data_IF_266066103005
#
_entry.id   IF_266066103005
#
_cell.length_a   1.000
_cell.length_b   1.000
_cell.length_c   1.000
_cell.angle_alpha   90.00
_cell.angle_beta   90.00
_cell.angle_gamma   90.00
#
_symmetry.space_group_name_H-M   'P 1'
#
loop_
_entity.id
_entity.type
_entity.pdbx_description
1 polymer ?
#
# COMPACT_ATOMS: atom_id res chain seq x y z
N UNK A 1 -2.96 15.92 1.02
CA UNK A 1 -2.42 13.93 0.91
C UNK A 1 -2.08 13.10 0.11
N UNK A 2 -0.96 12.35 -0.34
CA UNK A 2 -0.01 12.47 -1.61
C UNK A 2 -0.70 11.31 -2.16
N UNK A 3 -1.20 12.38 -3.39
CA UNK A 3 -1.93 11.55 -4.60
C UNK A 3 -1.37 10.30 -4.77
N UNK A 4 -2.33 8.76 -4.77
CA UNK A 4 -1.79 7.86 -5.24
C UNK A 4 -2.86 6.83 -5.99
N UNK A 5 -1.95 6.08 -6.94
CA UNK A 5 -2.21 5.40 -8.32
C UNK A 5 -3.10 3.98 -7.38
N UNK A 6 -4.18 3.19 -8.01
CA UNK A 6 -3.90 1.59 -7.99
C UNK A 6 -4.56 1.46 -9.55
N UNK A 7 -3.52 0.18 -9.64
CA UNK A 7 -4.07 -0.48 -11.16
C UNK A 7 -3.06 -1.96 -10.79
N UNK A 8 -3.84 -2.79 -11.53
CA UNK A 8 -3.55 -4.31 -11.70
C UNK A 8 -2.35 -3.79 -12.56
N UNK A 9 -1.52 -5.12 -12.02
CA UNK A 9 -0.25 -5.35 -12.72
C UNK A 9 -0.59 -6.76 -13.25
N UNK A 10 -0.57 -7.03 -14.52
CA UNK A 10 -1.58 -8.06 -15.16
C UNK A 10 -2.26 -8.70 -14.19
N UNK A 11 -2.51 -9.96 -14.29
CA UNK A 11 -3.73 -10.54 -13.60
C UNK A 11 -3.50 -11.15 -12.36
N UNK A 12 -2.68 -11.17 -11.88
CA UNK A 12 -2.55 -11.40 -10.30
C UNK A 12 -2.24 -10.38 -9.04
N UNK A 13 -2.04 -9.52 -10.04
CA UNK A 13 -1.54 -8.31 -8.83
C UNK A 13 -2.22 -6.77 -8.92
N UNK A 14 -2.44 -6.07 -7.57
CA UNK A 14 -2.66 -4.61 -7.46
C UNK A 14 -1.27 -4.01 -7.28
N UNK A 15 -1.44 -2.76 -7.87
CA UNK A 15 0.15 -1.77 -7.37
C UNK A 15 -0.39 -0.37 -7.11
N UNK A 16 -0.49 -0.16 -5.75
CA UNK A 16 -0.42 1.08 -5.13
C UNK A 16 0.79 2.06 -5.39
N UNK A 17 0.87 2.91 -5.94
CA UNK A 17 1.71 3.69 -6.54
C UNK A 17 1.31 5.12 -6.34
N UNK A 18 2.75 5.72 -5.20
CA UNK A 18 2.43 7.43 -5.24
C UNK A 18 3.12 8.51 -5.89
N UNK A 19 2.56 9.02 -6.41
CA UNK A 19 3.08 10.48 -7.60
C UNK A 19 4.63 11.40 -6.71
N UNK A 20 5.36 11.68 -7.89
CA UNK A 20 5.99 12.28 -6.90
C UNK A 20 5.63 13.77 -6.54
N UNK A 21 6.15 14.04 -5.52
CA UNK A 21 8.19 13.84 -5.41
C UNK A 21 7.59 12.62 -4.16
N UNK A 22 9.11 12.08 -3.99
CA UNK A 22 9.08 11.23 -3.00
C UNK A 22 10.03 11.37 -1.99
N UNK A 23 9.15 11.36 -0.60
CA UNK A 23 9.16 11.45 0.62
C UNK A 23 9.62 10.57 1.51
N UNK A 24 10.66 10.67 2.85
CA UNK A 24 11.03 9.73 3.74
C UNK A 24 9.62 9.53 3.85
N UNK A 25 8.41 10.24 4.46
CA UNK A 25 7.59 10.19 5.28
C UNK A 25 6.53 8.86 4.76
N UNK A 26 6.55 9.62 3.14
CA UNK A 26 5.61 8.67 2.09
C UNK A 26 6.46 7.28 2.57
N UNK A 27 7.37 7.30 2.49
CA UNK A 27 8.49 5.66 2.72
C UNK A 27 8.01 5.02 3.33
N UNK A 28 8.13 5.76 4.78
CA UNK A 28 8.27 5.33 6.03
C UNK A 28 6.39 4.84 5.77
N UNK A 29 5.18 5.01 5.58
CA UNK A 29 4.01 4.81 5.19
C UNK A 29 3.85 3.33 4.24
N UNK A 30 4.95 3.67 3.63
CA UNK A 30 4.28 1.84 2.67
C UNK A 30 5.22 0.91 3.63
N UNK A 31 6.29 1.39 4.22
CA UNK A 31 6.72 -0.06 4.89
C UNK A 31 5.33 -0.51 6.27
N UNK A 32 4.80 0.67 6.74
CA UNK A 32 3.77 0.37 7.43
C UNK A 32 2.44 -0.75 7.17
N UNK A 33 2.59 -0.29 6.07
CA UNK A 33 1.22 -0.61 5.21
C UNK A 33 1.60 -1.70 4.30
N UNK A 34 2.73 -2.52 4.30
CA UNK A 34 3.56 -3.36 3.49
C UNK A 34 3.27 -4.93 4.37
N UNK A 35 3.98 -4.05 5.79
CA UNK A 35 3.98 -4.91 6.98
C UNK A 35 2.46 -5.59 7.64
N UNK A 36 1.46 -4.85 7.32
CA UNK A 36 -0.05 -4.80 7.46
C UNK A 36 -0.57 -5.88 6.40
N UNK A 37 0.06 -6.18 4.91
CA UNK A 37 -0.49 -6.84 4.23
C UNK A 37 -0.13 -8.15 4.11
N UNK A 38 1.08 -8.25 4.88
CA UNK A 38 2.02 -9.85 4.36
C UNK A 38 0.90 -10.75 5.56
N UNK A 39 -0.09 -10.17 6.49
CA UNK A 39 -0.54 -10.90 7.61
C UNK A 39 -1.88 -11.18 6.95
N UNK A 40 -2.56 -10.68 5.55
CA UNK A 40 -3.78 -10.47 5.50
C UNK A 40 -4.11 -12.56 4.20
N UNK A 41 -4.96 -12.57 5.05
CA UNK A 41 -5.36 -14.36 4.56
C UNK A 41 -5.24 -13.93 2.93
N UNK A 42 -5.86 -12.75 2.41
CA UNK A 42 -6.16 -13.00 0.55
C UNK A 42 -4.74 -12.93 -0.02
N UNK A 43 -3.81 -12.03 0.90
CA UNK A 43 -2.31 -11.52 0.17
C UNK A 43 -1.56 -13.03 -0.22
N UNK A 44 -0.97 -12.71 -1.05
CA UNK A 44 -0.06 -13.93 -1.49
C UNK A 44 1.32 -13.43 -0.51
N UNK A 45 1.52 -11.92 -1.34
CA UNK A 45 3.02 -11.45 -1.04
C UNK A 45 2.55 -9.81 -1.21
N UNK A 46 3.53 -9.03 -0.67
CA UNK A 46 3.35 -7.89 -0.58
C UNK A 46 5.07 -7.49 -0.57
N UNK A 47 5.03 -6.71 -1.90
CA UNK A 47 6.38 -6.18 -2.13
C UNK A 47 7.01 -4.90 -2.07
N UNK A 48 7.48 -3.96 -1.40
CA UNK A 48 7.87 -3.16 -1.19
C UNK A 48 8.48 -2.03 -2.56
N UNK A 49 8.14 -1.25 -2.91
CA UNK A 49 9.35 -0.98 -4.07
C UNK A 49 9.45 0.68 -3.28
N UNK A 50 10.40 1.27 -4.46
CA UNK A 50 10.84 3.14 -3.58
C UNK A 50 9.60 3.87 -3.04
N UNK A 51 8.45 3.91 -4.27
CA UNK A 51 7.14 4.75 -3.83
C UNK A 51 6.21 3.45 -4.26
N UNK A 52 5.53 2.63 -4.10
CA UNK A 52 5.16 1.76 -4.64
C UNK A 52 4.97 0.19 -3.49
N UNK A 53 3.63 -0.39 -3.56
CA UNK A 53 3.31 -1.54 -3.21
C UNK A 53 2.67 -2.05 -4.11
N UNK A 54 3.85 -3.48 -4.47
CA UNK A 54 2.72 -4.49 -5.51
C UNK A 54 2.33 -5.62 -4.38
N UNK A 55 1.26 -5.51 -4.36
CA UNK A 55 0.16 -6.60 -3.67
C UNK A 55 -0.13 -8.35 -4.67
N UNK A 56 0.26 -9.40 -4.38
CA UNK A 56 -0.17 -10.47 -5.33
C UNK A 56 -1.61 -10.96 -4.21
N UNK A 57 -2.35 -11.04 -4.70
CA UNK A 57 -3.63 -11.81 -4.63
C UNK A 57 -3.81 -13.20 -4.30
N UNK A 58 -4.16 -13.90 -3.47
CA UNK A 58 -4.45 -15.42 -3.43
C UNK A 58 -5.56 -15.81 -4.23
N UNK A 59 -6.44 -15.13 -5.04
CA UNK A 59 -7.85 -15.07 -5.69
C UNK A 59 -8.04 -13.96 -6.32
N UNK A 60 -7.45 -13.73 -7.42
CA UNK A 60 -7.41 -12.01 -7.83
C UNK A 60 -8.77 -11.84 -8.69
N UNK A 61 -9.29 -13.25 -9.30
CA UNK A 61 -10.50 -13.20 -9.99
C UNK A 61 -11.74 -12.56 -9.42
N UNK A 62 -11.71 -13.01 -7.98
CA UNK A 62 -12.59 -12.35 -7.13
C UNK A 62 -12.36 -11.24 -6.56
N UNK A 63 -10.98 -10.73 -6.46
CA UNK A 63 -10.03 -9.92 -5.17
C UNK A 63 -9.83 -8.75 -5.85
N UNK A 64 -9.58 -8.65 -7.19
CA UNK A 64 -8.84 -7.22 -7.63
C UNK A 64 -9.77 -5.67 -7.60
N UNK A 65 -10.87 -5.97 -7.70
CA UNK A 65 -11.54 -4.78 -7.38
C UNK A 65 -11.46 -4.91 -6.10
N UNK A 66 -11.81 -5.20 -5.10
CA UNK A 66 -12.36 -5.23 -3.50
C UNK A 66 -10.85 -4.65 -3.37
N UNK A 67 -9.18 -5.06 -3.47
CA UNK A 67 -8.11 -5.07 -3.33
C UNK A 67 -8.03 -3.80 -3.70
N UNK A 68 -8.41 -3.04 -4.70
CA UNK A 68 -7.81 -1.25 -5.16
C UNK A 68 -8.55 -0.55 -4.14
N UNK A 69 -9.91 -0.80 -3.85
CA UNK A 69 -10.95 0.07 -3.24
C UNK A 69 -10.14 0.17 -1.74
N UNK A 70 -9.67 -1.47 -1.31
CA UNK A 70 -9.38 -1.38 0.08
C UNK A 70 -7.50 -0.71 0.32
N UNK A 71 -6.92 -1.07 -0.57
CA UNK A 71 -5.72 -0.14 -0.73
C UNK A 71 -5.32 1.11 -0.35
N UNK A 72 -6.52 1.88 -1.69
CA UNK A 72 -6.69 3.06 -1.50
C UNK A 72 -7.57 3.75 -0.51
N UNK A 73 -8.08 2.89 0.32
CA UNK A 73 -8.67 3.37 1.63
C UNK A 73 -8.14 3.41 2.90
N UNK A 74 -6.97 2.58 2.69
CA UNK A 74 -5.99 2.15 3.88
C UNK A 74 -5.22 3.27 3.87
N UNK A 75 -4.84 3.71 2.40
CA UNK A 75 -3.49 4.37 2.01
C UNK A 75 -4.34 5.92 2.64
N UNK A 76 -5.46 6.18 2.42
CA UNK A 76 -6.94 7.23 2.64
C UNK A 76 -7.03 7.42 4.15
N UNK A 77 -6.54 6.55 5.13
CA UNK A 77 -7.00 6.88 6.78
C UNK A 77 -5.52 6.60 7.19
N UNK A 78 -4.42 6.55 6.66
CA UNK A 78 -3.32 6.69 7.65
C UNK A 78 -3.14 8.49 6.95
N UNK A 79 -3.79 8.96 8.04
CA UNK A 79 -2.85 10.46 8.51
C UNK A 79 -2.13 10.20 9.31
N UNK A 80 -0.71 10.99 8.62
CA UNK A 80 0.18 10.66 10.11
C UNK A 80 0.18 10.47 11.43
N UNK A 81 -0.08 9.36 12.07
CA UNK A 81 0.94 9.61 13.28
C UNK A 81 2.22 9.65 13.19
N UNK A 82 2.78 10.80 13.00
CA UNK A 82 4.37 11.52 13.31
C UNK A 82 4.39 12.53 13.91
N UNK A 83 3.56 13.05 14.84
CA UNK A 83 3.64 13.75 16.02
C UNK A 83 3.74 12.93 17.36
N UNK A 84 4.56 12.37 18.25
CA UNK A 84 4.95 11.85 19.15
C UNK A 84 5.69 10.32 19.08
N UNK A 85 6.74 11.13 19.47
CA UNK A 85 7.91 10.54 20.17
C UNK A 85 9.13 11.10 19.97
N UNK A 86 9.31 12.05 20.40
CA UNK A 86 10.92 12.47 20.59
C UNK A 86 11.43 11.54 21.18
N UNK A 87 12.58 10.65 20.74
CA UNK A 87 13.40 10.46 21.79
C UNK A 87 14.75 11.01 21.93
N UNK A 88 14.88 11.28 23.37
CA UNK A 88 15.91 12.16 23.57
C UNK A 88 17.26 10.74 24.35
#
# INVERSE_FOLDING_TARGET
>A
MQRARCYLLGETAVVLELEPPITLASQKRIWRLTQRLVDMPNVVEAIPGMNNITVILREPQTLALDAIERLQRWWGRERGAGAGLAFG
#
